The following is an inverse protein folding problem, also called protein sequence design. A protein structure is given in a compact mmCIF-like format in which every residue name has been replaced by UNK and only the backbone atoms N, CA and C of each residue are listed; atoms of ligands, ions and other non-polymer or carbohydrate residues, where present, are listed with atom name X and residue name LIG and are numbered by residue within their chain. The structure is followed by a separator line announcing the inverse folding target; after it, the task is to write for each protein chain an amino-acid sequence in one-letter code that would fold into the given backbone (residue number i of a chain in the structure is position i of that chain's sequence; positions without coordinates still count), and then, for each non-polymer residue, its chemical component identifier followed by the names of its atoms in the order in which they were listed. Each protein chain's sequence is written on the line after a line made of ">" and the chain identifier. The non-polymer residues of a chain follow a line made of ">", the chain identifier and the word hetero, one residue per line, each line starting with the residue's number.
data_IF_288772735095
#
_entry.id   IF_288772735095
#
_cell.length_a   1.000
_cell.length_b   1.000
_cell.length_c   1.000
_cell.angle_alpha   90.00
_cell.angle_beta   90.00
_cell.angle_gamma   90.00
#
_symmetry.space_group_name_H-M   'P 1'
#
loop_
_entity.id
_entity.type
_entity.pdbx_description
1 polymer ?
#
# COMPACT_ATOMS: atom_id res chain seq x y z
N UNK A 1 19.23 80.63 -26.83
CA UNK A 1 20.55 80.74 -26.72
C UNK A 1 20.74 79.51 -26.18
N UNK A 2 20.88 78.42 -26.63
CA UNK A 2 22.03 77.40 -26.20
C UNK A 2 23.10 77.19 -25.62
N UNK A 3 22.92 76.28 -23.62
CA UNK A 3 23.73 76.03 -23.33
C UNK A 3 24.08 74.10 -23.56
N UNK A 4 24.76 73.87 -23.33
CA UNK A 4 25.59 72.76 -23.81
C UNK A 4 25.75 72.02 -22.20
N UNK A 5 25.46 71.06 -21.60
CA UNK A 5 26.30 70.19 -20.72
C UNK A 5 26.95 69.58 -21.35
N UNK A 6 27.60 69.03 -20.35
CA UNK A 6 29.19 68.02 -20.78
C UNK A 6 29.02 66.85 -19.75
N UNK A 7 28.37 65.73 -20.81
CA UNK A 7 28.42 64.19 -19.61
C UNK A 7 29.30 64.19 -19.72
N UNK A 8 29.93 63.65 -18.24
CA UNK A 8 31.17 62.89 -17.78
C UNK A 8 31.03 61.60 -17.36
N UNK A 9 31.60 60.65 -18.30
CA UNK A 9 31.34 59.29 -18.20
C UNK A 9 32.68 58.60 -17.22
N UNK A 10 31.70 59.08 -15.76
CA UNK A 10 32.59 57.88 -14.83
C UNK A 10 32.12 56.29 -14.95
N UNK A 11 33.30 55.82 -15.20
CA UNK A 11 33.71 54.62 -15.29
C UNK A 11 33.78 53.67 -13.83
N UNK A 12 33.24 53.20 -13.96
CA UNK A 12 33.10 52.49 -12.40
C UNK A 12 33.63 51.07 -12.93
N UNK A 13 34.74 50.82 -12.42
CA UNK A 13 35.09 49.34 -12.31
C UNK A 13 34.66 48.34 -11.36
N UNK A 14 33.71 47.54 -11.55
CA UNK A 14 32.81 46.76 -10.39
C UNK A 14 34.30 45.56 -10.67
N UNK A 15 35.21 45.60 -9.56
CA UNK A 15 35.61 44.29 -9.46
C UNK A 15 35.00 43.17 -8.76
N UNK A 16 34.14 42.42 -9.43
CA UNK A 16 33.95 40.76 -9.40
C UNK A 16 34.31 40.15 -8.53
N UNK A 17 34.68 40.27 -7.23
CA UNK A 17 35.08 39.30 -6.43
C UNK A 17 33.74 38.50 -6.21
N UNK A 18 34.39 36.77 -7.37
CA UNK A 18 34.24 35.42 -7.27
C UNK A 18 34.56 34.93 -6.01
N UNK A 19 33.77 35.12 -4.89
CA UNK A 19 33.74 34.55 -4.09
C UNK A 19 33.79 32.66 -4.27
N UNK A 20 34.89 32.29 -4.77
CA UNK A 20 34.18 30.73 -4.45
C UNK A 20 34.24 30.48 -3.01
N UNK A 21 32.98 30.68 -2.41
CA UNK A 21 32.41 29.72 -1.64
C UNK A 21 32.65 27.96 -2.01
N UNK A 22 33.71 27.61 -1.87
CA UNK A 22 33.94 26.15 -1.71
C UNK A 22 32.48 25.96 -0.39
N UNK A 23 31.54 25.04 -1.14
CA UNK A 23 30.90 24.83 -0.09
C UNK A 23 31.21 23.36 0.38
N UNK A 24 31.91 22.45 0.77
CA UNK A 24 32.69 21.13 1.27
C UNK A 24 31.35 20.77 1.58
N UNK A 25 31.28 19.60 1.13
CA UNK A 25 30.24 18.42 1.19
C UNK A 25 28.51 18.78 2.13
N UNK A 26 27.98 19.37 0.95
CA UNK A 26 26.51 19.42 0.77
C UNK A 26 26.30 17.96 0.20
N UNK A 27 26.28 16.56 1.15
CA UNK A 27 25.68 15.82 0.13
C UNK A 27 24.05 15.61 0.10
N UNK A 28 23.63 15.17 -1.73
CA UNK A 28 22.65 15.97 -2.18
C UNK A 28 21.46 14.78 -1.15
N UNK A 29 20.53 15.34 -0.54
CA UNK A 29 19.43 14.28 0.21
C UNK A 29 18.75 14.07 -0.65
N UNK A 30 18.58 12.97 -1.17
CA UNK A 30 17.58 12.85 -1.53
C UNK A 30 15.98 12.02 -0.92
N UNK A 31 15.19 12.67 -1.62
CA UNK A 31 13.91 13.05 -1.08
C UNK A 31 12.94 11.20 -1.27
N UNK A 32 12.29 10.36 -0.35
CA UNK A 32 11.68 9.26 -0.33
C UNK A 32 10.12 9.68 -0.54
N UNK A 33 9.61 9.64 -1.58
CA UNK A 33 8.11 9.60 -1.24
C UNK A 33 7.60 8.43 -1.13
N UNK A 34 6.89 8.40 -0.05
CA UNK A 34 5.90 6.76 0.50
C UNK A 34 4.53 6.80 0.44
N UNK A 35 3.76 7.00 -0.78
CA UNK A 35 2.25 6.64 -0.75
C UNK A 35 1.71 5.08 0.05
N UNK A 36 0.98 5.32 0.58
CA UNK A 36 0.25 3.82 1.26
C UNK A 36 -1.20 3.56 1.34
N UNK A 37 -1.96 4.52 1.97
CA UNK A 37 -3.00 3.68 2.17
C UNK A 37 -4.12 4.80 2.99
N UNK A 38 -5.41 4.35 3.36
CA UNK A 38 -6.14 5.33 4.68
C UNK A 38 -5.04 5.21 6.07
N UNK A 39 -5.87 6.29 6.41
CA UNK A 39 -5.10 6.64 7.48
C UNK A 39 -5.52 5.88 8.43
N UNK A 40 -6.64 5.08 8.63
CA UNK A 40 -6.75 3.95 9.68
C UNK A 40 -6.56 2.69 9.17
N UNK A 41 -5.88 2.29 8.08
CA UNK A 41 -5.79 1.07 7.47
C UNK A 41 -3.98 0.39 8.27
N UNK A 42 -3.60 -0.62 7.79
CA UNK A 42 -2.28 -1.05 8.54
C UNK A 42 -1.51 -0.51 7.72
N UNK A 43 -1.51 0.02 6.48
CA UNK A 43 -0.22 0.36 5.21
C UNK A 43 0.34 1.67 5.92
N UNK A 44 -0.33 2.86 6.44
CA UNK A 44 -0.07 3.92 6.83
C UNK A 44 1.03 4.33 8.40
N UNK A 45 0.77 3.38 9.28
CA UNK A 45 1.01 3.50 10.19
C UNK A 45 2.45 2.69 10.18
N UNK A 46 2.45 1.53 9.04
CA UNK A 46 3.48 0.58 8.74
C UNK A 46 4.33 1.65 7.96
N UNK A 47 4.65 2.57 7.01
CA UNK A 47 4.91 3.26 6.13
C UNK A 47 5.56 4.14 6.50
N UNK A 48 5.03 5.13 7.90
CA UNK A 48 5.50 5.78 8.94
C UNK A 48 6.40 5.13 9.71
N UNK A 49 6.65 4.02 9.80
CA UNK A 49 7.70 3.57 10.86
C UNK A 49 8.76 2.99 9.86
N UNK A 50 8.51 2.58 8.95
CA UNK A 50 9.70 2.32 7.36
C UNK A 50 10.18 3.63 7.51
N UNK A 51 9.54 5.02 7.25
CA UNK A 51 9.99 6.07 6.95
C UNK A 51 11.17 6.88 7.80
N UNK A 52 10.87 6.45 9.11
CA UNK A 52 11.46 7.03 10.73
C UNK A 52 12.68 6.20 10.53
N UNK A 53 12.55 4.63 10.10
CA UNK A 53 13.56 3.71 10.72
C UNK A 53 14.67 4.15 9.56
N UNK A 54 13.91 4.32 7.97
CA UNK A 54 15.26 4.59 6.79
C UNK A 54 15.83 6.14 7.29
N UNK A 55 15.18 6.94 7.76
CA UNK A 55 15.81 8.18 8.13
C UNK A 55 16.47 8.41 9.31
N UNK A 56 16.33 7.39 9.97
CA UNK A 56 17.85 7.27 11.21
C UNK A 56 18.68 6.37 11.09
N UNK A 57 18.93 5.48 9.51
CA UNK A 57 19.36 4.20 9.56
C UNK A 57 20.11 4.63 8.31
N UNK A 58 19.81 5.34 7.64
CA UNK A 58 20.29 5.61 6.66
C UNK A 58 20.49 6.86 5.94
N UNK A 59 21.73 7.07 5.89
CA UNK A 59 22.31 8.67 5.45
C UNK A 59 22.32 9.39 4.30
N UNK A 60 22.20 10.36 3.88
CA UNK A 60 21.85 11.34 2.61
C UNK A 60 20.30 11.33 2.28
N UNK A 61 19.15 10.52 3.11
CA UNK A 61 17.98 10.39 2.55
C UNK A 61 16.50 11.31 3.84
N UNK A 62 15.65 11.33 3.21
CA UNK A 62 14.73 11.80 3.53
C UNK A 62 13.34 11.12 3.19
N UNK A 63 12.74 10.33 4.16
CA UNK A 63 11.61 9.27 3.57
C UNK A 63 10.29 9.95 4.27
N UNK A 64 9.58 9.93 3.51
CA UNK A 64 8.11 10.93 4.24
C UNK A 64 7.01 9.48 3.77
N UNK A 65 6.18 9.10 4.45
CA UNK A 65 4.74 8.56 4.49
C UNK A 65 3.60 8.89 4.16
N UNK A 66 3.04 9.06 2.84
CA UNK A 66 1.80 9.36 3.01
C UNK A 66 0.84 9.00 2.66
N UNK A 67 -0.51 9.49 2.70
CA UNK A 67 -2.20 8.98 2.70
C UNK A 67 -2.52 8.75 0.85
N UNK A 68 -2.97 7.54 0.65
CA UNK A 68 -3.51 7.58 -0.08
C UNK A 68 -4.63 6.59 -0.86
N UNK A 69 -4.95 6.29 -1.43
CA UNK A 69 -6.19 5.35 -2.10
C UNK A 69 -5.74 3.96 -2.24
N UNK A 70 -4.92 3.41 -1.64
CA UNK A 70 -4.00 2.36 -1.70
C UNK A 70 -3.71 1.99 -3.33
N UNK A 71 -2.95 0.70 -2.92
CA UNK A 71 -1.85 -0.50 -3.93
C UNK A 71 -2.37 0.35 -5.85
N UNK A 72 -3.52 0.48 -6.27
CA UNK A 72 -3.69 0.95 -7.81
C UNK A 72 -3.16 2.14 -7.74
N UNK A 73 -4.06 3.08 -6.79
CA UNK A 73 -2.79 4.64 -6.81
C UNK A 73 -1.58 4.64 -6.34
N UNK A 74 -1.45 4.20 -5.58
CA UNK A 74 0.37 3.81 -5.57
C UNK A 74 0.56 3.43 -6.59
N UNK A 75 0.66 2.96 -7.12
CA UNK A 75 1.37 2.31 -8.69
C UNK A 75 0.92 3.25 -9.64
N UNK A 76 0.27 3.74 -9.82
CA UNK A 76 -0.48 5.10 -10.63
C UNK A 76 0.66 6.48 -10.36
N UNK A 77 0.72 6.40 -9.00
CA UNK A 77 2.03 7.50 -8.33
C UNK A 77 2.89 7.62 -8.68
N UNK A 78 3.94 5.81 -8.88
CA UNK A 78 4.64 5.31 -9.44
C UNK A 78 5.09 5.99 -10.76
N UNK A 79 4.19 5.37 -11.22
CA UNK A 79 3.97 5.70 -13.10
C UNK A 79 4.45 7.02 -13.53
N UNK A 80 3.55 7.92 -12.69
CA UNK A 80 3.85 9.39 -12.68
C UNK A 80 4.97 10.32 -12.29
N UNK A 81 6.06 9.08 -11.29
CA UNK A 81 7.06 9.53 -11.05
C UNK A 81 6.85 10.57 -9.27
N UNK A 82 5.64 10.34 -8.80
CA UNK A 82 4.93 11.26 -7.87
C UNK A 82 5.05 9.76 -6.98
N UNK A 83 5.82 8.98 -7.00
CA UNK A 83 6.46 7.89 -5.88
C UNK A 83 7.09 7.68 -6.27
N UNK A 84 7.89 7.27 -4.74
CA UNK A 84 9.51 6.65 -5.16
C UNK A 84 9.64 5.23 -4.37
N UNK A 85 8.96 4.53 -3.70
CA UNK A 85 8.83 3.45 -2.78
C UNK A 85 7.38 3.50 -1.91
N UNK A 86 6.52 2.28 -2.33
CA UNK A 86 5.48 2.45 -2.33
C UNK A 86 4.69 0.55 -1.85
N UNK A 87 3.59 0.10 -1.60
CA UNK A 87 3.58 -1.19 -0.65
C UNK A 87 2.07 -1.07 -1.74
N UNK A 88 1.85 -2.17 -2.23
CA UNK A 88 0.44 -2.82 -2.96
C UNK A 88 0.45 -4.37 -3.16
N UNK A 89 -0.83 -4.78 -2.89
CA UNK A 89 -1.12 -6.30 -3.15
C UNK A 89 0.07 -6.85 -4.92
N UNK A 90 0.19 -8.00 -4.70
CA UNK A 90 1.53 -8.59 -5.50
C UNK A 90 0.53 -8.87 -6.68
N UNK A 91 -0.86 -8.81 -6.73
CA UNK A 91 -1.97 -8.67 -7.89
C UNK A 91 -1.63 -7.76 -8.26
N UNK A 92 -1.99 -6.57 -7.70
CA UNK A 92 -1.84 -4.97 -8.75
C UNK A 92 -0.94 -4.93 -9.37
N UNK A 93 0.36 -5.39 -8.52
CA UNK A 93 1.84 -4.93 -9.59
C UNK A 93 1.66 -6.00 -10.62
N UNK A 94 1.42 -6.99 -10.50
CA UNK A 94 1.43 -8.18 -11.77
C UNK A 94 0.59 -7.58 -12.70
N UNK A 95 -0.36 -6.66 -12.19
CA UNK A 95 -1.46 -6.45 -13.03
C UNK A 95 -1.06 -4.69 -13.83
N UNK A 96 -0.48 -4.23 -13.34
CA UNK A 96 0.69 -2.68 -13.36
C UNK A 96 1.60 -3.00 -14.57
N UNK A 97 2.55 -4.27 -14.38
CA UNK A 97 3.63 -4.77 -14.98
C UNK A 97 2.56 -5.54 -16.38
N UNK A 98 2.30 -6.11 -16.51
CA UNK A 98 1.57 -6.48 -17.68
C UNK A 98 0.79 -5.40 -18.49
N UNK A 99 -0.01 -4.30 -17.88
CA UNK A 99 -0.91 -3.47 -18.09
C UNK A 99 -2.23 -3.99 -18.56
N UNK A 100 -2.59 -4.74 -17.55
CA UNK A 100 -3.97 -5.39 -17.65
C UNK A 100 -5.17 -4.91 -16.55
N UNK A 101 -6.30 -5.27 -16.78
CA UNK A 101 -7.47 -5.19 -15.42
C UNK A 101 -7.33 -3.48 -15.22
N UNK A 102 -7.40 -3.21 -14.24
CA UNK A 102 -7.13 -1.33 -13.98
C UNK A 102 -6.01 -1.09 -14.69
N UNK A 103 -5.31 -1.34 -15.26
CA UNK A 103 -4.09 -1.03 -15.54
C UNK A 103 -4.25 -1.24 -17.15
N UNK A 104 -4.96 -1.46 -17.77
CA UNK A 104 -5.26 -1.51 -19.18
C UNK A 104 -4.62 -0.93 -20.44
N UNK A 105 -3.65 -0.64 -21.46
CA UNK A 105 -2.77 -0.05 -21.86
C UNK A 105 -1.93 1.13 -21.00
N UNK A 106 -1.59 0.78 -19.96
CA UNK A 106 -0.59 1.92 -19.12
C UNK A 106 0.34 0.36 -18.17
N UNK A 107 0.88 0.07 -18.96
CA UNK A 107 2.05 -1.06 -18.65
C UNK A 107 2.75 -0.22 -17.94
N UNK A 108 3.77 -0.73 -16.46
CA UNK A 108 4.49 -0.29 -16.06
C UNK A 108 5.67 -1.25 -15.64
N UNK A 109 6.39 -1.46 -17.04
CA UNK A 109 7.54 -2.67 -17.03
C UNK A 109 8.85 -2.40 -16.13
N UNK A 110 8.76 -1.13 -15.39
CA UNK A 110 9.94 -0.64 -14.42
C UNK A 110 9.46 -0.99 -13.41
N UNK A 111 8.63 -1.43 -12.76
CA UNK A 111 8.41 -1.94 -11.05
C UNK A 111 8.91 -2.87 -10.84
N UNK A 112 9.72 -2.97 -10.44
CA UNK A 112 10.64 -3.82 -9.18
C UNK A 112 10.04 -4.06 -7.86
N UNK A 113 10.01 -5.13 -7.34
CA UNK A 113 9.40 -6.00 -5.98
C UNK A 113 10.99 -5.40 -4.90
N UNK A 114 10.83 -4.95 -3.85
CA UNK A 114 11.67 -4.52 -3.24
C UNK A 114 11.89 -5.96 -1.89
N UNK A 115 10.66 -6.08 -1.75
CA UNK A 115 10.34 -7.25 -0.68
C UNK A 115 8.69 -7.87 -0.43
N UNK A 116 8.31 -9.10 -0.74
CA UNK A 116 7.29 -9.56 -0.16
C UNK A 116 7.01 -9.31 1.21
N UNK A 117 6.26 -9.00 1.65
CA UNK A 117 5.64 -8.42 2.95
C UNK A 117 4.46 -9.46 2.96
N UNK A 118 3.41 -9.18 4.55
CA UNK A 118 2.09 -9.77 4.76
C UNK A 118 1.67 -10.36 3.71
N UNK A 119 0.71 -11.20 4.33
CA UNK A 119 -0.74 -11.35 3.48
C UNK A 119 -1.88 -10.25 3.75
N UNK A 120 -2.45 -9.54 2.94
CA UNK A 120 -3.61 -8.73 3.00
C UNK A 120 -5.30 -9.17 2.97
N UNK A 121 -5.61 -9.67 3.98
CA UNK A 121 -7.09 -10.19 4.21
C UNK A 121 -8.06 -9.25 3.94
N UNK A 122 -8.87 -9.78 3.20
CA UNK A 122 -10.48 -9.33 2.91
C UNK A 122 -11.00 -9.60 3.85
N UNK A 123 -11.56 -7.85 4.61
CA UNK A 123 -12.38 -8.28 5.65
C UNK A 123 -13.82 -7.85 5.25
N UNK A 124 -14.21 -8.59 5.41
CA UNK A 124 -16.34 -8.16 5.01
C UNK A 124 -16.61 -8.18 6.19
N UNK A 125 -17.14 -6.37 6.91
CA UNK A 125 -17.78 -6.26 7.96
C UNK A 125 -19.05 -5.77 7.59
N UNK A 126 -19.80 -6.83 8.52
CA UNK A 126 -21.76 -6.86 8.31
C UNK A 126 -22.14 -5.97 9.47
N UNK A 127 -23.23 -5.59 9.56
CA UNK A 127 -24.18 -5.20 10.93
C UNK A 127 -25.07 -6.68 11.02
N UNK A 128 -25.25 -6.68 12.56
CA UNK A 128 -25.64 -7.83 12.63
C UNK A 128 -27.27 -7.84 12.77
N UNK A 129 -27.38 -6.50 12.57
CA UNK A 129 -29.30 -6.35 12.48
C UNK A 129 -29.54 -6.42 11.02
N UNK A 130 -28.37 -6.45 10.30
CA UNK A 130 -28.89 -6.94 8.49
C UNK A 130 -29.29 -7.68 8.41
N UNK A 131 -29.29 -9.30 8.76
CA UNK A 131 -29.30 -10.53 8.69
C UNK A 131 -28.24 -10.86 7.50
N UNK A 132 -27.18 -10.41 7.04
CA UNK A 132 -26.20 -10.85 5.85
C UNK A 132 -25.38 -11.98 6.97
N UNK A 133 -25.45 -13.09 6.20
CA UNK A 133 -24.69 -13.93 6.88
C UNK A 133 -23.78 -15.22 5.39
N UNK A 134 -23.54 -14.17 4.71
CA UNK A 134 -23.06 -15.07 3.33
C UNK A 134 -22.74 -13.85 2.23
N UNK A 135 -21.86 -13.65 1.14
CA UNK A 135 -21.35 -12.65 0.21
C UNK A 135 -23.22 -12.36 -0.55
N UNK A 136 -23.47 -13.30 -0.96
CA UNK A 136 -24.63 -13.49 -1.68
C UNK A 136 -25.97 -12.34 -0.99
N UNK A 137 -25.73 -12.81 0.05
CA UNK A 137 -26.65 -11.62 1.16
C UNK A 137 -26.71 -10.42 1.29
N UNK A 138 -25.61 -10.03 0.47
CA UNK A 138 -25.36 -8.31 -0.07
C UNK A 138 -26.18 -7.59 -0.83
N UNK A 139 -26.82 -8.91 -1.86
CA UNK A 139 -27.56 -8.33 -2.63
C UNK A 139 -28.83 -7.21 -1.64
N UNK A 140 -28.98 -5.60 -2.27
CA UNK A 140 -29.52 -4.73 -2.10
C UNK A 140 -29.31 -4.26 -0.75
N UNK A 141 -28.05 -4.97 -0.07
CA UNK A 141 -27.51 -4.13 0.85
C UNK A 141 -26.81 -3.02 0.48
N UNK A 142 -26.74 -1.73 1.63
CA UNK A 142 -26.47 -0.53 1.58
C UNK A 142 -24.76 -0.73 1.54
N UNK A 143 -24.07 -0.76 1.09
CA UNK A 143 -22.68 -1.45 1.25
C UNK A 143 -21.34 -0.37 0.53
N UNK A 144 -20.32 -0.49 1.28
CA UNK A 144 -19.17 0.67 1.31
C UNK A 144 -18.31 -0.45 0.26
N UNK A 145 -18.12 -1.04 -0.64
CA UNK A 145 -17.19 -1.18 -1.72
C UNK A 145 -15.71 -1.15 -1.08
N UNK A 146 -15.24 0.28 -0.59
CA UNK A 146 -14.17 1.02 -0.99
C UNK A 146 -13.98 2.44 -2.08
N UNK A 147 -12.98 2.85 -1.32
CA UNK A 147 -12.67 4.57 -2.22
C UNK A 147 -13.19 3.89 -4.05
N UNK A 148 -13.74 4.95 -4.60
CA UNK A 148 -13.37 4.82 -5.87
C UNK A 148 -12.16 4.81 -6.55
N UNK A 149 -12.00 3.33 -7.21
CA UNK A 149 -10.57 3.06 -8.12
C UNK A 149 -9.66 2.59 -7.07
N UNK A 150 -9.40 2.15 -5.77
CA UNK A 150 -8.99 2.04 -4.52
C UNK A 150 -8.90 0.33 -5.19
N UNK A 151 -7.82 -0.18 -4.34
CA UNK A 151 -7.61 -1.55 -4.52
C UNK A 151 -8.77 -2.45 -3.93
N UNK A 152 -9.49 -1.98 -2.28
CA UNK A 152 -10.69 -2.79 -1.89
C UNK A 152 -11.88 -3.04 -2.81
N UNK A 153 -12.20 -1.62 -3.48
CA UNK A 153 -13.18 -1.74 -4.51
C UNK A 153 -13.30 -2.91 -5.87
N UNK A 154 -12.16 -2.76 -6.06
CA UNK A 154 -11.41 -3.59 -7.10
C UNK A 154 -11.90 -5.31 -6.79
N UNK A 155 -11.46 -5.45 -5.42
CA UNK A 155 -11.88 -6.66 -4.60
C UNK A 155 -12.97 -6.86 -4.39
N UNK A 156 -13.88 -6.17 -3.91
CA UNK A 156 -15.56 -6.33 -3.84
C UNK A 156 -15.88 -6.74 -5.18
N UNK A 157 -15.39 -6.19 -6.14
CA UNK A 157 -15.78 -6.18 -7.65
C UNK A 157 -15.65 -7.72 -8.02
N UNK A 158 -13.92 -8.23 -8.17
CA UNK A 158 -14.06 -9.40 -8.21
C UNK A 158 -14.63 -11.02 -7.47
N UNK A 159 -15.06 -10.56 -6.03
CA UNK A 159 -15.54 -11.43 -5.08
C UNK A 159 -16.99 -11.62 -5.16
N UNK A 160 -17.54 -10.25 -5.36
CA UNK A 160 -18.75 -10.53 -6.11
C UNK A 160 -19.39 -11.06 -7.25
N UNK A 161 -18.81 -10.74 -8.58
CA UNK A 161 -19.00 -11.73 -9.47
C UNK A 161 -18.63 -13.01 -9.32
N UNK A 162 -17.53 -13.50 -8.59
CA UNK A 162 -17.53 -15.16 -8.04
C UNK A 162 -18.54 -15.75 -7.44
N UNK A 163 -19.12 -15.24 -6.30
CA UNK A 163 -20.45 -15.12 -6.15
C UNK A 163 -22.02 -14.68 -6.92
N UNK A 164 -21.72 -14.41 -8.05
CA UNK A 164 -22.96 -14.42 -9.16
C UNK A 164 -23.46 -12.80 -9.08
N UNK A 165 -22.78 -12.24 -7.72
CA UNK A 165 -23.38 -10.74 -7.77
C UNK A 165 -23.28 -9.62 -9.34
N UNK A 166 -24.10 -8.92 -9.40
CA UNK A 166 -23.48 -7.79 -10.35
C UNK A 166 -23.77 -6.65 -9.59
N UNK A 167 -21.73 -6.45 -9.94
CA UNK A 167 -21.51 -4.81 -9.39
C UNK A 167 -21.30 -4.35 -10.17
N UNK A 168 -21.37 -2.98 -9.61
CA UNK A 168 -22.49 -2.62 -8.42
C UNK A 168 -23.95 -2.17 -8.49
N UNK A 169 -24.32 -2.94 -9.75
CA UNK A 169 -26.11 -2.88 -9.58
C UNK A 169 -26.60 -3.28 -8.48
N UNK A 170 -26.24 -4.65 -8.06
CA UNK A 170 -26.78 -5.27 -6.89
C UNK A 170 -26.54 -4.83 -5.64
N UNK A 171 -25.84 -4.32 -5.00
CA UNK A 171 -25.82 -3.11 -3.85
C UNK A 171 -26.38 -1.60 -3.98
N UNK A 172 -26.38 -0.98 -2.68
CA UNK A 172 -26.98 0.42 -2.93
C UNK A 172 -25.46 1.01 -2.21
N UNK A 173 -24.55 0.68 -3.60
CA UNK A 173 -22.81 1.28 -3.15
C UNK A 173 -22.58 2.69 -2.65
N UNK A 174 -22.01 2.80 -1.43
CA UNK A 174 -21.46 4.23 -0.92
C UNK A 174 -19.86 4.12 -1.24
N UNK A 175 -19.32 4.68 -2.42
CA UNK A 175 -17.43 4.70 -2.79
C UNK A 175 -17.13 5.67 -1.53
N UNK A 176 -16.41 5.15 -0.04
CA UNK A 176 -15.93 5.73 0.92
C UNK A 176 -14.78 5.07 1.07
N UNK A 177 -13.80 6.13 1.75
CA UNK A 177 -12.91 5.59 2.71
C UNK A 177 -13.03 4.77 3.50
N UNK A 178 -11.93 3.85 4.41
CA UNK A 178 -12.35 2.99 5.73
C UNK A 178 -12.38 4.05 6.58
N UNK A 179 -12.30 5.30 6.75
CA UNK A 179 -12.37 6.40 7.57
C UNK A 179 -13.68 6.61 7.98
N UNK A 180 -14.57 7.08 6.79
CA UNK A 180 -15.35 7.54 6.14
C UNK A 180 -16.69 5.98 6.44
N UNK A 181 -16.27 4.74 6.07
CA UNK A 181 -17.27 3.70 6.58
C UNK A 181 -17.48 3.46 7.73
N UNK A 182 -16.64 3.55 8.59
CA UNK A 182 -16.64 3.89 9.85
C UNK A 182 -17.82 4.82 10.64
N UNK A 183 -17.98 5.51 10.29
CA UNK A 183 -18.75 7.03 10.34
C UNK A 183 -20.14 6.46 10.09
N UNK A 184 -20.59 6.40 8.49
CA UNK A 184 -21.50 5.67 8.04
C UNK A 184 -22.11 3.95 8.76
N UNK A 185 -21.63 3.24 9.34
CA UNK A 185 -21.54 1.95 9.73
C UNK A 185 -22.09 2.78 11.28
N UNK A 186 -21.85 3.63 12.14
CA UNK A 186 -22.02 4.15 12.98
C UNK A 186 -23.18 4.80 13.34
N UNK A 187 -23.90 5.50 12.35
CA UNK A 187 -24.75 6.36 12.21
C UNK A 187 -26.01 5.27 10.95
N UNK A 188 -25.85 4.01 10.93
CA UNK A 188 -26.69 3.00 10.40
C UNK A 188 -26.91 3.65 9.05
N UNK A 189 -26.30 3.96 8.51
CA UNK A 189 -26.43 4.76 6.57
C UNK A 189 -25.86 3.72 6.18
N UNK A 190 -24.92 2.33 6.20
CA UNK A 190 -24.47 1.24 5.35
C UNK A 190 -24.86 -0.24 6.45
N UNK A 191 -25.10 -1.05 5.88
CA UNK A 191 -25.19 -2.18 6.25
C UNK A 191 -23.66 -3.18 6.15
N UNK A 192 -22.75 -2.96 5.75
CA UNK A 192 -21.72 -3.45 5.51
C UNK A 192 -20.74 -2.62 4.51
N UNK A 193 -19.28 -2.46 5.01
CA UNK A 193 -18.33 -2.50 4.44
C UNK A 193 -16.80 -3.50 3.71
N UNK A 194 -16.03 -3.28 3.44
CA UNK A 194 -15.19 -4.06 2.57
C UNK A 194 -14.09 -3.26 3.01
N UNK A 195 -13.06 -4.18 3.54
CA UNK A 195 -12.09 -3.69 4.36
C UNK A 195 -10.92 -4.88 3.87
N UNK A 196 -10.30 -4.29 3.08
CA UNK A 196 -8.96 -5.41 2.68
C UNK A 196 -7.21 -4.12 2.92
N UNK A 197 -6.96 -4.72 4.56
CA UNK A 197 -5.97 -4.38 4.96
C UNK A 197 -5.29 -5.56 5.77
N UNK A 198 -4.25 -5.75 6.07
CA UNK A 198 -3.32 -6.07 7.35
C UNK A 198 -4.54 -6.42 8.56
N UNK A 199 -4.26 -7.50 9.04
CA UNK A 199 -5.10 -7.97 10.33
C UNK A 199 -4.26 -7.82 11.29
N UNK A 200 -4.91 -7.03 13.00
CA UNK A 200 -5.47 -6.01 12.95
C UNK A 200 -4.94 -5.01 12.67
N UNK A 201 -6.46 -4.58 12.23
CA UNK A 201 -6.57 -2.73 11.65
C UNK A 201 -7.13 -1.94 12.15
N UNK A 202 -7.27 -0.47 12.52
CA UNK A 202 -7.57 0.36 13.40
C UNK A 202 -9.42 0.38 12.88
N UNK A 203 -9.53 0.49 11.87
CA UNK A 203 -10.62 0.60 11.05
C UNK A 203 -11.70 -0.68 11.20
N UNK A 204 -11.00 -2.07 11.33
CA UNK A 204 -11.97 -3.03 11.64
C UNK A 204 -12.29 -2.97 13.11
N UNK A 205 -11.18 -2.64 14.06
CA UNK A 205 -11.17 -2.49 15.36
C UNK A 205 -12.25 -1.70 15.65
N UNK A 206 -12.20 -0.56 15.55
CA UNK A 206 -13.13 0.72 15.65
C UNK A 206 -14.86 0.06 15.37
N UNK A 207 -14.73 -0.61 13.97
CA UNK A 207 -15.95 -0.93 13.34
C UNK A 207 -16.54 -1.88 14.63
N UNK A 208 -15.93 -2.85 14.99
CA UNK A 208 -16.20 -4.11 16.03
C UNK A 208 -16.75 -3.76 17.12
N UNK A 209 -15.76 -2.40 17.70
CA UNK A 209 -15.99 -1.90 19.06
C UNK A 209 -17.21 -0.99 19.40
N UNK A 210 -17.18 0.07 18.17
CA UNK A 210 -18.25 0.84 18.17
C UNK A 210 -19.55 0.64 17.69
N UNK A 211 -20.03 -0.03 16.86
CA UNK A 211 -20.82 -0.83 16.19
C UNK A 211 -21.34 -1.68 16.27
N UNK A 212 -22.78 -2.25 16.25
CA UNK A 212 -23.03 -3.82 16.25
C UNK A 212 -22.47 -4.53 15.18
N UNK A 213 -21.49 -4.95 14.79
CA UNK A 213 -20.72 -5.41 13.57
C UNK A 213 -20.03 -6.86 14.00
N UNK A 214 -19.98 -7.69 12.77
CA UNK A 214 -19.35 -8.81 12.68
C UNK A 214 -18.46 -9.06 11.72
N UNK A 215 -17.61 -9.81 11.47
CA UNK A 215 -17.07 -9.97 10.50
C UNK A 215 -17.51 -11.18 9.44
N UNK A 216 -17.42 -10.91 8.14
CA UNK A 216 -18.66 -12.73 7.65
C UNK A 216 -17.14 -12.70 7.18
N UNK A 217 -17.68 -14.65 7.03
CA UNK A 217 -16.75 -15.25 6.27
C UNK A 217 -16.42 -15.69 4.79
N UNK A 218 -15.48 -15.42 4.06
CA UNK A 218 -14.95 -15.56 3.09
C UNK A 218 -15.43 -17.54 2.71
N UNK A 219 -15.94 -18.10 2.41
CA UNK A 219 -15.99 -19.66 2.40
C UNK A 219 -14.69 -20.09 1.17
N UNK A 220 -13.60 -21.13 1.90
CA UNK A 220 -12.46 -21.52 1.37
C UNK A 220 -13.12 -22.09 -0.46
N UNK A 221 -14.26 -22.16 -0.54
CA UNK A 221 -14.75 -22.85 -1.70
C UNK A 221 -14.45 -21.60 -2.82
N UNK A 222 -15.13 -20.25 -2.89
CA UNK A 222 -15.04 -18.89 -3.25
C UNK A 222 -13.64 -18.61 -3.38
N UNK A 223 -12.33 -18.94 -2.42
CA UNK A 223 -11.30 -18.73 -2.88
C UNK A 223 -10.49 -19.58 -3.66
N UNK A 224 -11.05 -20.78 -3.60
CA UNK A 224 -10.72 -22.03 -4.15
C UNK A 224 -10.83 -21.48 -6.08
N UNK A 225 -12.15 -21.24 -6.18
CA UNK A 225 -12.55 -20.71 -7.54
C UNK A 225 -11.84 -19.04 -8.11
N UNK A 226 -11.93 -18.26 -7.15
CA UNK A 226 -11.22 -17.55 -7.85
C UNK A 226 -9.74 -17.45 -7.78
N UNK A 227 -8.87 -18.57 -7.21
CA UNK A 227 -7.43 -19.25 -7.85
C UNK A 227 -7.29 -19.81 -9.12
N UNK A 228 -8.41 -20.23 -9.90
CA UNK A 228 -8.43 -20.58 -11.01
C UNK A 228 -7.84 -20.01 -11.99
N UNK A 229 -8.54 -18.06 -11.98
CA UNK A 229 -8.18 -17.58 -12.95
C UNK A 229 -7.25 -16.32 -12.31
N UNK A 230 -7.33 -16.17 -11.16
CA UNK A 230 -6.75 -15.43 -10.24
C UNK A 230 -5.75 -16.22 -9.22
N UNK A 231 -4.13 -16.50 -9.46
CA UNK A 231 -3.61 -17.68 -8.88
C UNK A 231 -3.00 -16.92 -7.65
N UNK A 232 -3.31 -15.96 -7.45
CA UNK A 232 -2.49 -14.86 -6.64
C UNK A 232 -3.36 -14.95 -5.05
N UNK A 233 -4.60 -15.33 -5.38
CA UNK A 233 -5.70 -15.39 -3.87
C UNK A 233 -4.90 -16.28 -2.91
N UNK A 234 -4.53 -16.34 -2.10
CA UNK A 234 -4.38 -17.46 -0.65
C UNK A 234 -5.71 -17.33 0.01
N UNK A 235 -6.32 -19.04 0.76
CA UNK A 235 -6.70 -18.70 1.97
C UNK A 235 -5.94 -18.51 3.14
N UNK A 236 -6.95 -17.54 3.61
CA UNK A 236 -6.31 -16.90 5.04
C UNK A 236 -7.31 -17.43 5.80
N UNK A 237 -6.86 -17.88 7.45
CA UNK A 237 -7.34 -17.63 8.81
C UNK A 237 -7.46 -16.70 9.19
N UNK A 238 -8.30 -15.35 9.77
CA UNK A 238 -7.90 -14.78 10.46
C UNK A 238 -8.11 -15.43 12.32
N UNK A 239 -7.46 -15.26 13.01
CA UNK A 239 -7.33 -16.18 14.29
C UNK A 239 -8.44 -15.61 15.41
N UNK A 240 -9.09 -16.67 16.16
CA UNK A 240 -9.52 -15.65 17.42
C UNK A 240 -8.66 -14.99 18.15
N UNK A 241 -8.97 -14.40 18.53
CA UNK A 241 -8.16 -13.36 19.53
C UNK A 241 -7.64 -12.10 18.25
N UNK A 242 -7.45 -12.12 17.02
CA UNK A 242 -6.80 -11.00 15.97
C UNK A 242 -7.55 -9.80 16.31
N UNK A 243 -8.88 -9.95 16.89
CA UNK A 243 -9.31 -8.47 17.30
C UNK A 243 -10.24 -8.99 18.51
N UNK A 244 -10.81 -8.15 19.47
CA UNK A 244 -11.15 -8.73 20.88
C UNK A 244 -12.43 -9.13 20.83
N UNK A 245 -13.20 -8.86 19.14
CA UNK A 245 -14.25 -9.41 19.62
C UNK A 245 -14.59 -10.60 18.45
N UNK A 246 -13.65 -10.77 17.87
CA UNK A 246 -13.31 -12.21 17.36
C UNK A 246 -12.95 -13.56 18.00
N UNK A 247 -13.82 -14.27 18.34
CA UNK A 247 -13.95 -15.27 19.30
C UNK A 247 -13.88 -17.13 19.02
N UNK A 248 -13.75 -16.71 17.18
CA UNK A 248 -13.48 -18.22 16.82
C UNK A 248 -12.60 -17.70 15.20
N UNK A 249 -12.33 -18.64 15.06
CA UNK A 249 -11.46 -18.25 13.61
C UNK A 249 -12.18 -18.41 12.36
N UNK A 250 -11.85 -17.31 11.37
CA UNK A 250 -12.67 -17.08 10.11
C UNK A 250 -11.80 -16.89 8.80
N UNK A 251 -12.10 -17.90 7.95
CA UNK A 251 -11.85 -17.81 7.02
C UNK A 251 -12.17 -16.65 5.99
N UNK A 252 -11.24 -16.56 5.22
CA UNK A 252 -11.24 -15.56 4.14
C UNK A 252 -10.36 -15.59 3.21
N UNK A 253 -9.84 -14.60 1.92
CA UNK A 253 -9.07 -14.46 0.77
C UNK A 253 -8.52 -13.47 1.31
N UNK A 254 -7.11 -13.49 0.63
CA UNK A 254 -5.62 -12.83 0.90
C UNK A 254 -4.79 -12.56 -0.12
N UNK A 255 -4.42 -11.78 -0.27
CA UNK A 255 -3.26 -11.94 -1.37
C UNK A 255 -1.68 -11.33 -0.37
N UNK A 256 -0.72 -11.38 -1.18
CA UNK A 256 0.61 -10.87 -0.24
C UNK A 256 0.91 -9.40 -0.56
N UNK A 257 1.30 -8.72 0.26
CA UNK A 257 1.91 -7.19 -0.30
C UNK A 257 3.31 -7.82 -0.87
N UNK A 258 3.84 -6.36 -1.16
CA UNK A 258 4.81 -6.39 -1.88
C UNK A 258 5.58 -5.23 -1.81
N UNK A 259 6.44 -4.48 -1.34
CA UNK A 259 7.06 -3.30 -1.37
C UNK A 259 7.81 -3.31 -2.63
N UNK A 260 7.33 -2.06 -3.62
CA UNK A 260 8.14 -1.90 -4.96
C UNK A 260 8.64 -0.36 -5.00
N UNK A 261 9.49 -0.39 -6.25
CA UNK A 261 9.77 1.04 -6.87
C UNK A 261 10.13 1.05 -8.13
N UNK A 262 10.69 1.66 -8.70
CA UNK A 262 11.09 1.85 -10.25
C UNK A 262 12.22 1.07 -9.98
N UNK A 263 12.82 0.33 -11.34
CA UNK A 263 13.82 -0.30 -11.68
C UNK A 263 15.05 1.08 -11.77
N UNK A 264 14.72 2.26 -12.07
CA UNK A 264 15.74 2.97 -12.54
C UNK A 264 16.28 3.74 -10.92
N UNK A 265 16.20 3.57 -9.53
CA UNK A 265 16.39 3.52 -8.29
C UNK A 265 17.49 3.01 -8.29
N UNK A 266 18.94 3.87 -7.51
CA UNK A 266 20.41 3.38 -7.35
C UNK A 266 20.35 2.37 -6.56
N UNK A 267 21.24 1.01 -7.20
CA UNK A 267 21.36 -0.01 -6.90
C UNK A 267 22.04 -0.19 -4.77
N UNK A 268 22.84 0.47 -4.62
CA UNK A 268 23.01 0.92 -3.66
C UNK A 268 22.55 1.59 -2.78
N UNK A 269 21.66 2.09 -2.85
CA UNK A 269 20.48 2.82 -2.00
C UNK A 269 19.49 1.66 -1.47
N UNK A 270 18.79 0.87 -2.81
CA UNK A 270 17.92 -0.04 -2.13
C UNK A 270 18.52 -1.08 -1.92
N UNK A 271 19.75 -1.51 -1.75
CA UNK A 271 20.52 -2.51 -0.82
C UNK A 271 20.39 -2.13 0.27
N UNK A 272 20.81 -0.53 0.67
CA UNK A 272 20.90 -0.23 1.88
C UNK A 272 19.35 -0.20 2.82
N UNK A 273 18.81 0.33 2.31
CA UNK A 273 16.98 0.09 2.30
C UNK A 273 16.38 -0.94 2.89
N UNK A 274 17.15 -2.40 1.99
CA UNK A 274 15.88 -3.44 1.80
C UNK A 274 17.10 -4.05 3.23
N UNK A 275 18.19 -3.83 3.49
CA UNK A 275 19.29 -4.39 4.53
C UNK A 275 18.57 -3.89 5.86
N UNK A 276 18.67 -2.67 6.36
CA UNK A 276 18.09 -1.96 7.41
C UNK A 276 16.56 -1.77 7.81
N UNK A 277 15.78 -2.44 6.50
CA UNK A 277 14.81 -3.15 6.92
C UNK A 277 14.25 -4.42 7.38
N UNK A 278 14.86 -5.46 6.77
CA UNK A 278 15.66 -6.52 7.44
C UNK A 278 16.17 -6.83 8.74
N UNK A 279 17.14 -5.70 8.87
CA UNK A 279 17.70 -5.84 10.04
C UNK A 279 16.90 -5.54 11.53
N UNK A 280 16.02 -4.70 10.90
CA UNK A 280 15.20 -4.07 11.83
C UNK A 280 14.36 -4.82 12.18
N UNK A 281 13.96 -5.59 11.64
CA UNK A 281 12.34 -6.70 11.28
C UNK A 281 11.55 -6.69 12.67
N UNK A 282 12.43 -7.70 13.48
CA UNK A 282 11.69 -7.72 15.06
C UNK A 282 11.48 -6.73 15.47
N UNK A 283 11.85 -5.80 15.48
CA UNK A 283 11.41 -4.50 16.35
C UNK A 283 10.48 -3.90 15.45
N UNK A 284 9.85 -4.02 13.95
CA UNK A 284 9.08 -3.54 13.20
C UNK A 284 7.49 -4.50 13.64
N UNK A 285 7.84 -5.89 14.09
CA UNK A 285 6.98 -7.02 14.34
C UNK A 285 6.33 -6.64 15.34
N UNK A 286 7.11 -5.99 16.77
CA UNK A 286 6.70 -5.98 17.82
C UNK A 286 5.46 -4.85 18.51
N UNK A 287 5.82 -3.63 16.76
CA UNK A 287 4.83 -2.51 16.70
C UNK A 287 3.45 -3.02 15.75
N UNK A 288 4.32 -3.93 14.90
CA UNK A 288 2.96 -4.42 13.81
C UNK A 288 2.85 -5.73 13.90
N UNK A 289 1.90 -6.39 14.31
CA UNK A 289 1.47 -7.94 14.55
C UNK A 289 1.84 -8.59 13.41
N UNK A 290 0.89 -7.93 12.31
CA UNK A 290 0.49 -8.46 11.03
C UNK A 290 2.46 -8.92 10.52
N UNK A 291 2.93 -8.31 10.76
CA UNK A 291 4.21 -8.56 9.92
C UNK A 291 4.97 -9.64 10.48
N UNK A 292 4.13 -10.34 11.40
CA UNK A 292 4.77 -11.94 12.67
C UNK A 292 5.34 -12.52 11.79
N UNK A 293 4.57 -13.12 10.28
CA UNK A 293 5.33 -14.25 9.44
C UNK A 293 6.00 -14.02 8.57
N UNK A 294 6.16 -12.48 8.25
CA UNK A 294 7.66 -12.06 7.24
C UNK A 294 9.25 -12.48 7.86
N UNK A 295 9.96 -13.08 7.15
CA UNK A 295 11.06 -13.61 7.31
C UNK A 295 12.07 -13.07 5.49
N UNK A 296 13.22 -13.52 5.52
CA UNK A 296 13.88 -13.47 4.48
C UNK A 296 13.45 -14.03 3.41
N UNK A 297 13.31 -15.26 3.63
CA UNK A 297 12.65 -16.61 3.17
C UNK A 297 11.48 -16.05 2.17
N UNK A 298 10.24 -15.56 3.27
CA UNK A 298 9.28 -15.45 2.46
C UNK A 298 8.83 -13.89 1.72
N UNK A 299 10.20 -13.35 1.56
CA UNK A 299 10.26 -12.05 1.33
C UNK A 299 10.52 -12.17 -0.46
N UNK A 300 10.83 -13.65 -0.80
CA UNK A 300 10.99 -13.36 -2.05
C UNK A 300 9.96 -14.31 -2.71
N UNK A 301 8.66 -15.10 -1.90
CA UNK A 301 8.10 -15.68 -2.46
C UNK A 301 7.06 -15.27 -2.74
N UNK A 302 6.09 -15.96 -3.58
CA UNK A 302 4.52 -15.75 -3.97
C UNK A 302 4.71 -14.53 -4.33
N UNK A 303 5.81 -14.01 -4.87
CA UNK A 303 5.44 -12.42 -5.49
C UNK A 303 4.97 -12.09 -7.29
N UNK A 304 4.03 -13.06 -7.52
CA UNK A 304 3.63 -13.08 -9.03
C UNK A 304 4.65 -13.08 -9.83
N UNK A 305 5.36 -13.60 -9.75
CA UNK A 305 6.58 -14.11 -10.54
C UNK A 305 7.44 -12.51 -11.12
N UNK A 306 6.81 -11.68 -10.15
CA UNK A 306 7.96 -10.51 -10.31
C UNK A 306 9.00 -10.08 -10.13
N UNK A 307 10.00 -9.37 -11.08
CA UNK A 307 11.18 -8.83 -10.99
C UNK A 307 11.84 -8.54 -9.74
N UNK A 308 12.85 -9.13 -8.83
CA UNK A 308 13.43 -7.92 -7.83
C UNK A 308 14.10 -7.04 -8.20
N UNK A 309 14.30 -5.88 -7.46
CA UNK A 309 15.34 -4.88 -7.75
C UNK A 309 16.32 -5.32 -7.52
N UNK A 310 17.50 -4.67 -8.25
CA UNK A 310 19.26 -4.91 -8.24
C UNK A 310 19.81 -5.02 -7.05
N UNK A 311 19.53 -4.23 -6.10
CA UNK A 311 19.81 -3.97 -5.01
C UNK A 311 19.42 -4.31 -3.85
N UNK A 312 17.55 -5.10 -3.83
CA UNK A 312 17.07 -5.90 -3.22
C UNK A 312 17.94 -7.51 -3.05
N UNK A 313 17.70 -8.05 -4.33
CA UNK A 313 18.32 -9.33 -5.19
C UNK A 313 20.32 -9.24 -5.05
N UNK A 314 20.70 -8.69 -4.43
CA UNK A 314 22.12 -8.52 -3.73
C UNK A 314 21.94 -8.74 -2.54
N UNK A 315 20.97 -7.73 -1.68
CA UNK A 315 21.36 -8.52 -0.21
C UNK A 315 20.53 -9.86 0.10
N UNK A 316 19.68 -10.27 -0.77
CA UNK A 316 19.36 -11.88 -0.37
C UNK A 316 20.37 -12.83 -1.36
N UNK A 317 20.63 -12.39 -2.21
CA UNK A 317 22.15 -13.34 -2.31
C UNK A 317 23.22 -13.72 -1.54
N UNK A 318 23.38 -11.90 -0.69
CA UNK A 318 24.61 -12.11 0.33
C UNK A 318 24.13 -12.96 1.15
N UNK A 319 22.70 -13.01 1.68
CA UNK A 319 21.89 -13.26 2.63
C UNK A 319 21.65 -15.36 2.53
N UNK A 320 21.97 -15.45 1.22
CA UNK A 320 21.75 -17.51 1.06
C UNK A 320 20.24 -17.23 0.50
N UNK A 321 19.76 -16.70 0.26
CA UNK A 321 18.13 -16.44 0.28
C UNK A 321 17.97 -17.37 -1.26
N UNK A 322 18.85 -16.42 -2.12
CA UNK A 322 18.21 -16.87 -3.45
C UNK A 322 19.88 -17.05 -4.49
N UNK A 323 20.02 -17.50 -5.22
CA UNK A 323 21.30 -17.29 -6.35
C UNK A 323 21.99 -16.57 -7.03
#
# INVERSE_FOLDING_TARGET
>A
MKKFIKFGVLFLLIISLTSCANNENGEEVKYINIPTASTTGALYPFGNSIANLWNDKVDGIRANAQASNGGIDNLNLLAQGEADISMAVSSNVYQSFEGIEKFQGRENKKVRVIAGLYYNPNQVVVSTEANINSLEDLKGARFAPGAPGATTEYETSVHFKEVGLKYPDDINAQFVSFTESIDLMRNKQIDGAWIMAGAPTSAVTEMLKTTNTKILEIPKEVVENLRKDYPWYSNYTLKAGTYEELTEDINTSAIKMVMFCSEDWDEELVYNLTKVFFENLEDLKKTHSFLSEVTLESAVEEIAGLEIHAGAERYYKEMGIIQ
#
